data_IF_794951556087
#
_entry.id   IF_794951556087
#
_cell.length_a   1.000
_cell.length_b   1.000
_cell.length_c   1.000
_cell.angle_alpha   90.00
_cell.angle_beta   90.00
_cell.angle_gamma   90.00
#
_symmetry.space_group_name_H-M   'P 1'
#
loop_
_entity.id
_entity.type
_entity.pdbx_description
1 polymer ?
#
# COMPACT_ATOMS: atom_id res chain seq x y z
N UNK A 1 10.16 13.19 -10.85
CA UNK A 1 10.91 13.99 -11.07
C UNK A 1 9.91 15.33 -10.91
N UNK A 2 10.26 16.56 -9.82
CA UNK A 2 9.23 17.68 -10.24
C UNK A 2 7.46 17.37 -9.81
N UNK A 3 6.94 16.15 -9.67
CA UNK A 3 5.80 15.93 -9.29
C UNK A 3 5.01 16.37 -7.99
N UNK A 4 4.38 16.82 -7.28
CA UNK A 4 2.96 16.95 -6.79
C UNK A 4 3.00 16.42 -5.61
N UNK A 5 3.98 14.63 -5.15
CA UNK A 5 3.40 13.37 -4.35
C UNK A 5 2.37 13.67 -3.12
N UNK A 6 1.38 13.32 -3.33
CA UNK A 6 0.60 12.89 -2.17
C UNK A 6 0.81 11.92 -1.51
N UNK A 7 0.58 12.00 -0.13
CA UNK A 7 1.33 11.05 0.79
C UNK A 7 0.98 11.34 2.54
N UNK A 8 1.20 10.14 3.78
CA UNK A 8 1.35 10.16 5.17
C UNK A 8 2.77 10.42 4.88
N UNK A 9 3.50 11.14 5.83
CA UNK A 9 4.89 11.51 6.54
C UNK A 9 5.09 9.82 7.13
N UNK A 10 6.49 9.48 6.65
CA UNK A 10 7.46 8.40 7.18
C UNK A 10 6.63 6.64 6.40
N UNK A 11 5.97 6.96 6.01
CA UNK A 11 5.55 6.29 4.80
C UNK A 11 7.02 5.57 3.68
N UNK A 12 7.31 4.12 3.11
CA UNK A 12 8.28 3.94 2.53
C UNK A 12 7.57 4.65 0.94
N UNK A 13 6.62 4.53 0.76
CA UNK A 13 5.95 5.32 -0.59
C UNK A 13 6.16 6.95 -0.71
N UNK A 14 6.29 7.85 0.79
CA UNK A 14 6.96 9.02 0.59
C UNK A 14 8.59 9.15 0.16
N UNK A 15 9.28 8.24 1.17
CA UNK A 15 10.71 8.22 0.72
C UNK A 15 11.00 7.58 -0.78
N UNK A 16 10.48 6.80 -1.08
CA UNK A 16 10.42 6.65 -2.45
C UNK A 16 9.83 7.62 -3.06
N UNK A 17 8.92 8.58 -3.41
CA UNK A 17 8.78 9.62 -4.07
C UNK A 17 9.44 10.70 -3.68
N UNK A 18 10.18 10.89 -2.92
CA UNK A 18 11.14 11.79 -2.46
C UNK A 18 12.51 11.12 -2.90
N UNK A 19 12.97 10.50 -2.91
CA UNK A 19 14.00 9.37 -3.81
C UNK A 19 14.25 9.93 -5.11
N UNK A 20 12.70 9.46 -6.13
CA UNK A 20 12.24 9.82 -7.27
C UNK A 20 12.18 11.44 -7.88
N UNK A 21 12.86 12.53 -6.79
CA UNK A 21 12.69 13.99 -7.08
C UNK A 21 10.94 14.46 -7.85
N UNK A 22 10.45 13.54 -6.10
CA UNK A 22 8.98 14.28 -6.34
C UNK A 22 9.59 15.87 -5.20
N UNK A 23 7.99 16.48 -5.22
CA UNK A 23 7.84 17.67 -4.09
C UNK A 23 6.87 16.69 -3.00
N UNK A 24 7.01 16.14 -2.09
CA UNK A 24 6.24 15.46 -1.12
C UNK A 24 5.09 16.61 -0.55
N UNK A 25 4.30 16.60 -0.43
CA UNK A 25 2.77 16.83 -0.25
C UNK A 25 2.00 16.03 0.84
N UNK A 26 2.76 16.50 2.20
CA UNK A 26 2.50 15.39 3.32
C UNK A 26 1.28 15.59 4.13
N UNK A 27 0.09 14.85 4.35
CA UNK A 27 -0.97 14.52 5.28
C UNK A 27 -1.02 13.86 6.49
N UNK A 28 -1.80 14.29 7.41
CA UNK A 28 -1.64 14.05 8.31
C UNK A 28 -2.83 12.44 8.20
N UNK A 29 -2.94 11.53 9.42
CA UNK A 29 -4.00 10.41 9.02
C UNK A 29 -5.82 10.91 8.74
N UNK A 30 -5.49 11.61 7.33
CA UNK A 30 -7.00 11.78 6.77
C UNK A 30 -7.42 10.59 5.78
N UNK A 31 -9.07 10.85 5.70
CA UNK A 31 -9.19 9.76 5.06
C UNK A 31 -9.19 9.21 3.63
N UNK A 32 -9.31 8.68 2.62
CA UNK A 32 -8.46 8.46 1.23
C UNK A 32 -9.14 9.52 0.25
N UNK A 33 -10.43 9.85 0.23
CA UNK A 33 -11.04 11.15 -0.59
C UNK A 33 -10.21 12.36 -0.81
N UNK A 34 -9.69 12.24 0.93
CA UNK A 34 -9.06 13.96 1.08
C UNK A 34 -7.52 13.79 -0.48
N UNK A 35 -7.20 12.61 0.02
CA UNK A 35 -6.05 12.77 -0.94
C UNK A 35 -6.70 12.72 -2.53
N UNK A 36 -7.87 11.56 -2.69
CA UNK A 36 -8.19 11.91 -4.48
C UNK A 36 -8.45 12.85 -4.58
N UNK A 37 -9.42 13.64 -3.84
CA UNK A 37 -10.04 15.06 -4.05
C UNK A 37 -9.00 16.20 -3.95
N UNK A 38 -7.81 16.52 -3.74
CA UNK A 38 -6.48 17.40 -3.65
C UNK A 38 -6.02 17.02 -4.87
N UNK A 39 -5.50 15.33 -5.60
CA UNK A 39 -5.46 14.91 -6.83
C UNK A 39 -6.37 15.76 -8.13
N UNK A 40 -7.46 15.45 -7.98
CA UNK A 40 -8.42 15.71 -9.04
C UNK A 40 -8.50 17.19 -8.89
N UNK A 41 -8.32 17.96 -8.05
CA UNK A 41 -7.98 19.33 -8.21
C UNK A 41 -6.41 19.71 -8.45
N UNK A 42 -5.86 19.39 -8.42
CA UNK A 42 -4.50 19.94 -9.41
C UNK A 42 -3.69 19.80 -8.63
N UNK A 43 -4.36 19.93 -6.98
CA UNK A 43 -3.23 20.52 -5.46
C UNK A 43 -2.16 19.31 -5.37
N UNK A 44 -1.95 17.80 -5.83
CA UNK A 44 -1.70 17.31 -6.16
C UNK A 44 -1.29 16.55 -7.48
N UNK A 45 -0.29 15.76 -7.67
CA UNK A 45 -0.29 15.04 -9.22
C UNK A 45 -0.52 13.68 -8.90
N UNK A 46 0.03 12.72 -7.87
CA UNK A 46 -0.20 11.71 -7.83
C UNK A 46 -0.03 11.16 -6.43
N UNK A 47 -0.75 10.25 -6.06
CA UNK A 47 -0.49 9.38 -4.73
C UNK A 47 0.26 8.32 -5.50
N UNK A 48 1.56 8.24 -4.46
CA UNK A 48 2.27 6.58 -4.46
C UNK A 48 1.54 5.88 -3.06
N UNK A 49 0.80 4.38 -3.73
CA UNK A 49 0.49 3.61 -2.10
C UNK A 49 0.60 2.42 -2.40
N UNK A 50 0.02 1.49 -1.71
CA UNK A 50 -0.43 -0.07 -2.05
C UNK A 50 -1.64 0.18 -2.99
N UNK A 51 -1.41 -0.86 -3.79
CA UNK A 51 -2.63 -1.05 -5.03
C UNK A 51 -4.13 -1.33 -4.41
N UNK A 52 -4.38 -2.45 -3.14
CA UNK A 52 -5.56 -2.53 -2.85
C UNK A 52 -6.22 -1.09 -1.98
N UNK A 53 -5.39 -0.76 -1.36
CA UNK A 53 -6.01 0.51 -1.03
C UNK A 53 -6.27 2.04 -1.48
N UNK A 54 -5.48 1.83 -2.74
CA UNK A 54 -6.02 2.72 -3.91
C UNK A 54 -7.08 1.78 -4.69
N UNK A 55 -7.26 0.28 -4.89
CA UNK A 55 -8.41 -0.04 -5.38
C UNK A 55 -9.84 0.37 -4.77
N UNK A 56 -9.89 0.16 -3.91
CA UNK A 56 -10.91 0.12 -2.50
C UNK A 56 -11.47 1.67 -2.55
N UNK A 57 -9.94 2.55 -2.49
CA UNK A 57 -10.33 4.17 -2.44
C UNK A 57 -11.41 4.72 -3.79
N UNK A 58 -10.83 4.39 -4.68
CA UNK A 58 -11.46 4.77 -6.43
C UNK A 58 -13.10 4.05 -6.09
N UNK A 59 -13.09 3.16 -5.68
CA UNK A 59 -14.28 2.57 -5.91
C UNK A 59 -15.45 3.24 -4.76
N UNK A 60 -14.99 3.60 -3.54
CA UNK A 60 -15.78 4.47 -3.15
C UNK A 60 -15.67 5.87 -3.33
N UNK A 61 -15.12 6.13 -4.33
CA UNK A 61 -15.60 7.70 -4.99
C UNK A 61 -15.66 7.35 -6.47
N UNK A 62 -17.16 6.76 -6.52
CA UNK A 62 -17.03 6.20 -8.18
C UNK A 62 -17.29 7.19 -9.23
N UNK A 63 -17.84 8.49 -9.07
CA UNK A 63 -17.87 9.85 -9.89
C UNK A 63 -16.33 10.53 -9.68
N UNK A 64 -15.48 10.08 -9.38
CA UNK A 64 -14.02 10.87 -9.83
C UNK A 64 -13.67 10.22 -11.34
N UNK A 65 -12.17 11.70 -11.85
CA UNK A 65 -11.63 11.19 -13.00
C UNK A 65 -10.46 10.74 -12.84
N UNK A 66 -10.02 10.27 -11.49
CA UNK A 66 -9.11 9.48 -10.94
C UNK A 66 -8.48 8.25 -11.86
N UNK A 67 -7.32 7.07 -11.47
CA UNK A 67 -7.27 5.86 -12.27
C UNK A 67 -5.74 5.95 -11.73
N UNK A 68 -5.62 4.43 -11.06
CA UNK A 68 -4.91 3.95 -11.19
C UNK A 68 -3.93 3.44 -12.48
N UNK A 69 -2.86 3.89 -12.43
CA UNK A 69 -1.71 4.07 -14.09
C UNK A 69 -1.54 2.58 -14.11
N UNK A 70 -1.81 1.94 -15.39
CA UNK A 70 -2.05 0.25 -15.39
C UNK A 70 -0.12 -0.08 -15.98
N UNK A 71 0.42 1.10 -16.54
CA UNK A 71 2.00 0.80 -16.79
C UNK A 71 2.71 1.28 -15.18
N UNK A 72 2.52 1.28 -13.92
CA UNK A 72 3.11 1.84 -13.30
C UNK A 72 3.09 0.89 -11.14
N UNK A 73 2.77 -0.18 -11.61
CA UNK A 73 2.84 -1.37 -10.57
C UNK A 73 4.61 -1.12 -10.54
N UNK A 74 5.02 -1.11 -9.32
CA UNK A 74 6.17 -1.51 -8.72
C UNK A 74 6.24 -2.00 -7.61
N UNK A 75 7.57 -2.99 -7.19
CA UNK A 75 7.63 -2.94 -5.66
C UNK A 75 9.23 -2.99 -5.25
N UNK A 76 9.40 -2.63 -4.08
CA UNK A 76 10.41 -2.10 -3.28
C UNK A 76 11.05 -3.11 -2.82
N UNK A 77 12.48 -2.69 -2.16
CA UNK A 77 13.17 -3.75 -1.43
C UNK A 77 12.57 -4.15 0.35
N UNK A 78 11.80 -3.18 0.57
CA UNK A 78 10.55 -3.67 1.52
C UNK A 78 9.86 -4.41 1.49
N UNK A 79 9.10 -4.21 0.34
CA UNK A 79 7.46 -4.93 0.03
C UNK A 79 8.03 -6.88 0.35
N UNK A 80 9.10 -7.12 -0.22
CA UNK A 80 9.44 -8.39 -0.52
C UNK A 80 9.21 -9.36 1.28
N UNK A 81 9.23 -9.23 1.93
CA UNK A 81 8.25 -9.88 3.62
C UNK A 81 6.82 -9.71 4.06
N UNK A 82 6.41 -8.71 2.93
CA UNK A 82 4.85 -8.57 2.70
C UNK A 82 4.41 -7.70 4.29
N UNK A 83 3.23 -7.79 4.88
CA UNK A 83 2.71 -6.97 5.95
C UNK A 83 3.00 -7.87 6.82
N UNK A 84 3.23 -7.33 8.30
CA UNK A 84 4.26 -7.98 9.46
C UNK A 84 3.45 -7.41 10.44
N UNK A 85 3.24 -7.96 11.99
CA UNK A 85 2.78 -7.97 12.87
C UNK A 85 3.95 -7.46 13.74
N UNK A 86 4.09 -5.89 14.10
CA UNK A 86 5.21 -5.46 15.19
C UNK A 86 5.42 -5.94 16.29
N UNK A 87 6.44 -6.44 16.87
CA UNK A 87 6.52 -7.17 18.14
C UNK A 87 7.98 -6.24 18.63
N UNK A 88 8.18 -6.00 20.26
CA UNK A 88 9.88 -6.27 20.78
C UNK A 88 10.59 -7.24 20.54
N UNK A 89 11.48 -6.31 20.32
CA UNK A 89 12.98 -7.47 19.49
C UNK A 89 12.87 -9.06 20.98
N UNK A 90 12.83 -9.87 21.20
CA UNK A 90 13.60 -10.56 21.67
C UNK A 90 11.99 -11.45 22.72
N UNK A 91 11.26 -10.75 22.21
CA UNK A 91 10.00 -11.31 22.80
C UNK A 91 9.58 -12.81 21.28
N UNK A 92 10.71 -14.13 21.81
CA UNK A 92 10.51 -15.16 20.65
C UNK A 92 9.45 -15.50 21.23
N UNK A 93 8.95 -15.81 22.03
CA UNK A 93 7.81 -17.24 22.71
C UNK A 93 6.24 -16.23 22.33
N UNK A 94 6.14 -14.85 21.95
CA UNK A 94 5.18 -14.43 21.71
C UNK A 94 5.35 -14.25 19.82
N UNK A 95 6.58 -13.96 19.00
CA UNK A 95 6.63 -14.51 17.67
C UNK A 95 6.05 -15.85 17.32
N UNK A 96 6.88 -16.49 18.04
CA UNK A 96 6.24 -18.26 17.37
C UNK A 96 5.36 -18.46 17.78
N UNK A 97 4.44 -18.27 18.55
CA UNK A 97 3.02 -18.31 18.77
C UNK A 97 2.06 -17.36 17.69
N UNK A 98 2.06 -16.90 17.49
CA UNK A 98 1.59 -15.81 16.39
C UNK A 98 1.94 -16.24 14.95
N UNK A 99 3.22 -16.71 14.51
CA UNK A 99 3.86 -17.16 13.36
C UNK A 99 2.87 -18.42 13.25
N UNK A 100 2.79 -19.25 14.51
CA UNK A 100 2.06 -20.90 14.29
C UNK A 100 0.78 -20.67 14.27
N UNK A 101 0.16 -19.80 15.07
CA UNK A 101 -2.04 -19.27 14.34
C UNK A 101 -1.89 -18.57 13.27
N UNK A 102 -0.84 -17.58 12.38
CA UNK A 102 -1.20 -17.23 11.20
C UNK A 102 -1.08 -18.63 10.12
N UNK A 103 0.19 -19.31 10.28
CA UNK A 103 -0.09 -20.86 9.74
C UNK A 103 -1.20 -21.27 9.55
N UNK A 104 -1.71 -21.94 10.69
CA UNK A 104 -3.18 -21.95 10.91
C UNK A 104 -4.39 -21.64 9.81
N UNK A 105 -4.21 -20.24 10.07
CA UNK A 105 -5.63 -19.08 9.59
C UNK A 105 -4.99 -18.85 8.30
N UNK A 106 -3.74 -19.63 7.75
CA UNK A 106 -3.57 -19.35 5.93
C UNK A 106 -4.23 -20.72 5.70
N UNK A 107 -3.47 -21.90 6.86
CA UNK A 107 -3.94 -23.19 5.95
C UNK A 107 -5.09 -22.94 5.90
N UNK A 108 -5.98 -22.97 7.15
CA UNK A 108 -7.89 -23.04 6.98
C UNK A 108 -8.75 -22.52 6.02
N UNK A 109 -7.97 -21.48 5.61
CA UNK A 109 -8.02 -20.20 4.77
C UNK A 109 -8.91 -19.03 5.49
N UNK A 110 -8.93 -19.21 6.47
CA UNK A 110 -9.47 -17.81 7.29
C UNK A 110 -8.82 -16.47 6.84
N UNK A 111 -7.97 -16.13 6.25
CA UNK A 111 -7.27 -15.73 6.14
C UNK A 111 -7.45 -15.32 4.46
N UNK A 112 -7.80 -16.20 3.46
CA UNK A 112 -8.40 -15.70 2.18
C UNK A 112 -9.85 -15.29 2.33
N UNK A 113 -10.77 -15.69 3.61
CA UNK A 113 -12.13 -15.44 3.50
C UNK A 113 -12.05 -13.93 4.27
N UNK A 114 -11.04 -13.76 4.96
CA UNK A 114 -10.96 -12.26 5.59
C UNK A 114 -10.92 -11.26 4.72
N UNK A 115 -9.46 -11.95 3.91
CA UNK A 115 -8.79 -11.06 2.44
C UNK A 115 -10.37 -10.30 1.28
N UNK A 116 -11.19 -11.82 1.11
CA UNK A 116 -12.27 -11.45 0.25
C UNK A 116 -13.43 -10.83 0.46
N UNK A 117 -13.58 -11.12 2.10
CA UNK A 117 -14.47 -9.75 3.11
C UNK A 117 -14.66 -8.31 2.62
N UNK A 118 -13.31 -8.22 2.69
CA UNK A 118 -12.34 -6.46 3.12
C UNK A 118 -11.59 -5.83 1.79
N UNK A 119 -11.14 -7.00 1.19
CA UNK A 119 -10.24 -6.05 0.16
C UNK A 119 -11.02 -6.03 -1.27
N UNK A 120 -12.48 -7.48 -1.42
CA UNK A 120 -12.66 -8.15 -2.38
C UNK A 120 -11.61 -8.81 -3.51
N UNK A 121 -11.00 -9.43 -2.52
CA UNK A 121 -9.92 -10.07 -3.47
C UNK A 121 -9.16 -10.94 -2.32
N UNK A 122 -8.23 -11.83 -3.25
CA UNK A 122 -7.57 -12.95 -1.94
C UNK A 122 -6.02 -12.07 -1.94
N UNK A 123 -5.68 -11.24 -1.25
CA UNK A 123 -4.80 -10.71 -0.81
C UNK A 123 -3.31 -12.02 -0.15
N UNK A 124 -3.73 -12.86 0.08
CA UNK A 124 -2.72 -14.19 0.46
C UNK A 124 -2.34 -14.56 -0.48
N UNK A 125 -2.26 -14.33 -1.94
CA UNK A 125 -1.57 -14.67 -3.01
C UNK A 125 -0.91 -13.68 -3.83
N UNK A 126 -0.01 -14.03 -4.56
CA UNK A 126 0.51 -12.84 -5.13
C UNK A 126 -0.13 -12.57 -6.10
N UNK A 127 -0.42 -11.10 -6.72
CA UNK A 127 -1.12 -10.53 -7.60
C UNK A 127 -0.19 -11.16 -8.69
N UNK A 128 -0.99 -11.39 -10.29
CA UNK A 128 -0.21 -11.40 -11.72
C UNK A 128 -0.55 -10.48 -12.41
N UNK A 129 0.52 -9.38 -11.91
CA UNK A 129 0.61 -8.18 -12.39
C UNK A 129 2.17 -8.02 -13.16
N UNK A 130 2.34 -6.76 -14.22
CA UNK A 130 3.36 -6.78 -14.71
C UNK A 130 3.83 -5.71 -13.71
N UNK A 131 5.24 -5.98 -13.10
CA UNK A 131 5.77 -4.93 -12.50
C UNK A 131 7.07 -4.01 -13.37
N UNK A 132 6.55 -3.13 -13.39
CA UNK A 132 7.08 -2.57 -14.36
C UNK A 132 8.81 -1.66 -13.56
N UNK A 133 9.06 -1.57 -12.74
CA UNK A 133 10.21 -1.61 -12.05
C UNK A 133 9.99 -2.24 -10.55
N UNK A 134 11.56 -2.42 -9.97
CA UNK A 134 11.85 -2.78 -8.64
C UNK A 134 12.73 -1.34 -8.45
N UNK A 135 12.58 -1.13 -6.94
CA UNK A 135 13.24 0.03 -6.48
C UNK A 135 14.24 -0.11 -5.02
N UNK A 136 14.92 0.36 -4.72
CA UNK A 136 15.88 0.40 -3.53
C UNK A 136 15.47 1.68 -3.05
N UNK A 137 14.85 1.73 -1.74
CA UNK A 137 15.05 2.87 -1.26
C UNK A 137 15.74 2.96 -0.31
N UNK A 138 16.82 4.40 -0.51
CA UNK A 138 17.75 4.30 0.35
C UNK A 138 17.38 4.97 2.00
#
# INVERSE_FOLDING_TARGET
KGKKAAGEAGTNYQRLAKQLGAKTVNYNNVSNDVYLKDVEAGKTDLIMNDYYLQKLALAAVPNNTLKIMPNMYFTTNEDGKGVGILMKKGNTKLQKQVDKALKELKKDGTLKKLSEKYYHADVTKQPHVHISKTFTIK
#
